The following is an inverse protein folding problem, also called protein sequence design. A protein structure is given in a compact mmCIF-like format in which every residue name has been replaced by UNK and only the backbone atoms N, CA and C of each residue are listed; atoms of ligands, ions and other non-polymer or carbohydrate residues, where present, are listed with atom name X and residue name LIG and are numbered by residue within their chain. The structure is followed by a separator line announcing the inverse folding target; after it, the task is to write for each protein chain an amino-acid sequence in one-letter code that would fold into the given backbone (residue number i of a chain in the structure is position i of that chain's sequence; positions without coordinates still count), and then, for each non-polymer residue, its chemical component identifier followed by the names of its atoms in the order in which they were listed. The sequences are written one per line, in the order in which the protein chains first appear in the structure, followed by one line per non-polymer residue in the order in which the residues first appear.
data_IF_470375632031
#
_entry.id   IF_470375632031
#
_cell.length_a   1.000
_cell.length_b   1.000
_cell.length_c   1.000
_cell.angle_alpha   90.00
_cell.angle_beta   90.00
_cell.angle_gamma   90.00
#
_symmetry.space_group_name_H-M   'P 1'
#
loop_
_entity.id
_entity.type
_entity.pdbx_description
1 polymer ?
#
# COMPACT_ATOMS: atom_id res chain seq x y z
N UNK A 1 15.18 -21.70 -39.64
CA UNK A 1 14.54 -21.08 -38.97
C UNK A 1 15.47 -21.00 -37.34
N UNK A 2 15.90 -19.28 -37.04
CA UNK A 2 16.44 -19.26 -35.78
C UNK A 2 15.79 -19.19 -34.84
N UNK A 3 15.78 -20.73 -33.60
CA UNK A 3 14.84 -20.22 -32.22
C UNK A 3 15.32 -19.20 -31.68
N UNK A 4 14.10 -18.23 -31.32
CA UNK A 4 13.85 -17.17 -30.62
C UNK A 4 14.15 -17.92 -29.66
N UNK A 5 15.27 -17.64 -28.55
CA UNK A 5 15.71 -17.92 -27.44
C UNK A 5 14.39 -17.24 -26.01
N UNK A 6 14.10 -18.79 -25.33
CA UNK A 6 12.42 -18.16 -24.42
C UNK A 6 13.20 -16.87 -23.40
N UNK A 7 12.05 -15.70 -23.73
CA UNK A 7 12.41 -14.70 -22.88
C UNK A 7 12.36 -15.11 -21.45
N UNK A 8 13.86 -14.84 -20.77
CA UNK A 8 13.51 -15.18 -19.63
C UNK A 8 12.21 -14.17 -18.66
N UNK A 9 11.26 -15.00 -17.59
CA UNK A 9 10.35 -14.35 -17.35
C UNK A 9 10.90 -13.17 -16.55
N UNK A 10 10.99 -12.28 -16.73
CA UNK A 10 11.46 -10.81 -15.88
C UNK A 10 10.70 -11.55 -14.33
N UNK A 11 11.62 -11.72 -13.90
CA UNK A 11 11.84 -11.26 -11.72
C UNK A 11 11.02 -10.42 -11.49
N UNK A 12 9.75 -10.32 -10.92
CA UNK A 12 8.68 -9.05 -10.71
C UNK A 12 9.75 -8.65 -9.66
N UNK A 13 9.40 -7.27 -9.23
CA UNK A 13 9.71 -6.53 -7.91
C UNK A 13 9.45 -7.11 -6.97
N UNK A 14 10.17 -7.84 -5.42
CA UNK A 14 9.93 -7.82 -4.83
C UNK A 14 9.91 -6.67 -3.62
N UNK A 15 8.52 -6.69 -3.03
CA UNK A 15 8.31 -5.34 -1.89
C UNK A 15 7.92 -5.82 -0.61
N UNK A 16 7.65 -4.79 0.12
CA UNK A 16 7.09 -4.72 1.26
C UNK A 16 5.38 -3.24 1.45
N UNK A 17 4.63 -4.08 1.80
CA UNK A 17 3.87 -2.94 2.51
C UNK A 17 3.55 -3.05 3.87
N UNK A 18 2.86 -1.99 4.58
CA UNK A 18 1.87 -2.00 6.26
C UNK A 18 0.95 -1.80 6.32
N UNK A 19 0.62 -1.97 7.06
CA UNK A 19 -0.95 -1.86 6.92
C UNK A 19 -1.66 -1.92 8.36
N UNK A 20 -2.61 -1.39 8.79
CA UNK A 20 -3.50 -1.38 9.95
C UNK A 20 -4.38 -2.66 9.61
N UNK A 21 -4.81 -3.08 8.12
CA UNK A 21 -6.10 -4.13 8.10
C UNK A 21 -5.26 -5.04 7.87
N UNK A 22 -6.06 -6.52 7.97
CA UNK A 22 -5.61 -7.90 7.27
C UNK A 22 -6.54 -7.77 5.89
N UNK A 23 -6.35 -8.01 5.01
CA UNK A 23 -6.41 -8.89 3.99
C UNK A 23 -5.53 -9.83 2.90
N UNK A 24 -7.05 -10.76 2.15
CA UNK A 24 -5.65 -11.52 1.23
C UNK A 24 -5.50 -11.05 -0.26
N UNK A 25 -5.75 -9.68 -0.59
CA UNK A 25 -6.12 -9.26 -1.96
C UNK A 25 -5.63 -7.66 -1.71
N UNK A 26 -4.40 -6.66 -2.35
CA UNK A 26 -4.82 -5.56 -2.56
C UNK A 26 -5.89 -4.65 -3.19
N UNK A 27 -6.59 -3.96 -2.98
CA UNK A 27 -7.45 -3.04 -3.96
C UNK A 27 -7.60 -1.83 -3.72
N UNK A 28 -7.04 -1.47 -5.22
CA UNK A 28 -7.44 0.02 -5.43
C UNK A 28 -8.68 1.20 -5.03
N UNK A 29 -9.82 0.17 -4.70
CA UNK A 29 -10.75 0.67 -4.28
C UNK A 29 -10.46 0.77 -2.66
N UNK A 30 -9.75 0.69 -1.75
CA UNK A 30 -9.03 1.09 -0.60
C UNK A 30 -8.21 1.81 -0.76
N UNK A 31 -8.10 3.00 -1.45
CA UNK A 31 -7.47 3.93 -1.36
C UNK A 31 -8.16 5.08 -0.68
N UNK A 32 -6.89 5.73 -0.04
CA UNK A 32 -7.49 6.62 0.90
C UNK A 32 -8.36 5.96 2.59
N UNK A 33 -8.31 4.79 2.15
CA UNK A 33 -8.59 4.12 3.87
C UNK A 33 -7.09 4.10 4.77
N UNK A 34 -5.98 4.46 4.42
CA UNK A 34 -4.94 4.25 5.30
C UNK A 34 -4.62 6.22 5.46
N UNK A 35 -3.49 6.01 6.54
CA UNK A 35 -2.49 7.52 6.63
C UNK A 35 -1.95 8.00 5.35
N UNK A 36 -1.64 7.67 4.04
CA UNK A 36 -1.20 7.94 3.17
C UNK A 36 -1.84 8.92 2.60
N UNK A 37 -1.44 10.06 2.33
CA UNK A 37 -1.79 11.49 1.83
C UNK A 37 -1.70 11.61 0.12
N UNK A 38 -1.37 10.03 -0.34
CA UNK A 38 -1.13 10.35 -1.61
C UNK A 38 0.29 11.62 -2.28
N UNK A 39 1.29 11.31 -1.40
CA UNK A 39 1.80 12.66 -1.36
C UNK A 39 2.97 12.08 -2.98
N UNK A 40 3.06 10.97 -3.38
CA UNK A 40 3.67 10.62 -4.72
C UNK A 40 2.55 10.11 -5.49
N UNK A 41 1.48 10.38 -5.47
CA UNK A 41 0.29 10.40 -6.77
C UNK A 41 -0.56 9.21 -6.34
N UNK A 42 -1.55 8.63 -7.12
CA UNK A 42 -2.56 7.75 -6.88
C UNK A 42 -2.04 6.39 -7.54
N UNK A 43 -2.48 5.49 -6.02
CA UNK A 43 -1.92 4.17 -6.68
C UNK A 43 -1.50 3.57 -4.59
N UNK A 44 -1.26 2.23 -4.89
CA UNK A 44 -0.94 1.16 -3.97
C UNK A 44 0.63 1.56 -3.76
N UNK A 45 0.88 1.59 -2.48
CA UNK A 45 1.92 1.69 -1.70
C UNK A 45 3.01 0.76 -1.30
N UNK A 46 4.46 0.95 -1.59
CA UNK A 46 4.69 -0.12 -1.71
C UNK A 46 6.41 0.08 -0.78
N UNK A 47 7.22 -0.76 -0.80
CA UNK A 47 8.94 -0.10 -0.39
C UNK A 47 10.03 -1.47 -0.45
N UNK A 48 11.01 -1.45 -0.78
CA UNK A 48 12.06 -2.20 -0.33
C UNK A 48 12.55 -2.26 0.39
N UNK A 49 12.20 -1.65 1.68
CA UNK A 49 12.87 -1.51 3.08
C UNK A 49 10.93 -2.24 3.82
N UNK A 50 11.61 -3.49 4.40
CA UNK A 50 10.86 -3.76 5.64
C UNK A 50 10.62 -2.63 7.02
N UNK A 51 11.68 -2.04 7.28
CA UNK A 51 11.48 -1.49 8.50
C UNK A 51 10.75 -0.04 8.19
N UNK A 52 10.78 0.42 7.18
CA UNK A 52 9.88 1.41 6.20
C UNK A 52 8.27 0.98 6.15
N UNK A 53 8.28 -0.56 5.92
CA UNK A 53 6.90 -0.82 6.22
C UNK A 53 6.41 -1.10 7.64
N UNK A 54 7.45 -1.34 8.40
CA UNK A 54 6.92 -1.48 10.32
C UNK A 54 6.71 -0.28 10.19
N UNK A 55 7.30 0.78 10.59
CA UNK A 55 6.90 2.26 10.48
C UNK A 55 5.72 2.55 10.03
N UNK A 56 5.02 2.29 9.12
CA UNK A 56 3.74 2.68 8.28
C UNK A 56 2.49 1.64 9.40
N UNK A 57 3.17 -0.04 9.33
CA UNK A 57 2.15 -0.67 9.93
C UNK A 57 1.93 -0.17 11.64
N UNK A 58 3.27 0.35 12.42
CA UNK A 58 2.99 0.52 13.45
C UNK A 58 2.04 2.20 13.60
N UNK A 59 2.25 3.07 12.81
CA UNK A 59 2.05 4.60 12.29
C UNK A 59 0.02 3.79 12.42
N UNK A 60 -0.30 3.34 11.88
CA UNK A 60 -1.80 3.04 11.29
C UNK A 60 -2.01 2.29 12.48
N UNK A 61 -1.64 0.94 13.16
CA UNK A 61 -2.02 0.97 14.47
C UNK A 61 -1.98 1.37 15.79
N UNK A 62 -1.28 2.26 16.06
CA UNK A 62 -0.92 3.43 17.47
C UNK A 62 -2.06 4.36 16.89
N UNK A 63 -2.45 4.91 15.92
CA UNK A 63 -4.10 5.17 16.31
C UNK A 63 -4.84 4.02 16.44
N UNK A 64 -5.24 4.12 17.39
CA UNK A 64 -6.42 2.83 17.74
C UNK A 64 -7.48 2.71 16.72
N UNK A 65 -7.41 3.08 16.38
CA UNK A 65 -8.45 3.05 14.95
C UNK A 65 -8.91 1.54 14.14
N UNK A 66 -7.57 0.66 14.23
CA UNK A 66 -7.45 -0.31 13.49
C UNK A 66 -7.21 -1.61 14.51
N UNK A 67 -6.72 -1.19 15.50
CA UNK A 67 -6.79 -2.45 16.95
C UNK A 67 -8.26 -2.83 16.96
N UNK A 68 -8.01 -4.52 16.30
CA UNK A 68 -8.68 -5.39 17.07
C UNK A 68 -8.52 -6.39 17.73
N UNK A 69 -9.45 -6.96 18.54
CA UNK A 69 -9.53 -7.92 20.01
C UNK A 69 -9.83 -9.45 19.36
N UNK A 70 -8.81 -10.32 19.49
CA UNK A 70 -9.22 -11.90 19.67
C UNK A 70 -9.58 -12.41 20.68
N UNK A 71 -10.83 -13.02 21.13
CA UNK A 71 -11.22 -13.49 21.99
C UNK A 71 -11.51 -14.87 21.87
N UNK A 72 -11.57 -15.85 22.68
CA UNK A 72 -12.30 -17.39 22.36
C UNK A 72 -12.66 -17.41 20.92
N UNK A 73 -11.26 -17.52 19.92
CA UNK A 73 -11.30 -17.51 18.76
C UNK A 73 -12.21 -16.67 17.47
N UNK A 74 -12.55 -15.69 17.95
CA UNK A 74 -13.60 -14.48 17.10
C UNK A 74 -13.07 -13.27 17.27
N UNK A 75 -12.78 -13.00 16.19
CA UNK A 75 -12.32 -11.68 16.20
C UNK A 75 -13.03 -10.04 16.04
N UNK A 76 -12.94 -9.01 16.84
CA UNK A 76 -13.98 -8.53 17.71
C UNK A 76 -13.05 -6.86 16.43
N UNK A 77 -14.23 -6.75 16.20
CA UNK A 77 -13.83 -4.98 15.58
C UNK A 77 -14.17 -3.89 16.12
N UNK A 78 -12.98 -2.82 16.15
CA UNK A 78 -13.70 -1.51 16.57
C UNK A 78 -14.94 -0.89 16.55
N UNK A 79 -15.22 -0.31 17.63
CA UNK A 79 -16.53 0.31 17.68
C UNK A 79 -18.44 -0.94 17.99
N UNK A 80 -18.01 -2.26 18.03
CA UNK A 80 -18.77 -3.23 18.45
C UNK A 80 -18.68 -3.33 20.19
N UNK A 81 -19.85 -3.18 20.61
CA UNK A 81 -19.89 -3.67 22.00
C UNK A 81 -18.83 -4.36 22.79
N UNK A 82 -18.52 -6.03 22.09
CA UNK A 82 -17.98 -6.63 22.66
C UNK A 82 -16.21 -6.18 22.48
N UNK A 83 -16.03 -5.75 21.42
CA UNK A 83 -14.45 -5.09 21.22
C UNK A 83 -14.08 -3.94 22.15
N UNK A 84 -15.23 -2.98 22.87
CA UNK A 84 -15.20 -1.71 23.81
C UNK A 84 -14.88 -2.69 25.33
N UNK A 85 -16.10 -3.89 25.50
CA UNK A 85 -15.40 -4.80 26.94
C UNK A 85 -14.13 -5.17 26.80
N UNK A 86 -13.98 -5.74 26.03
CA UNK A 86 -12.34 -6.57 25.50
C UNK A 86 -11.12 -5.68 25.63
N UNK A 87 -11.46 -4.39 25.47
CA UNK A 87 -10.55 -3.04 25.47
C UNK A 87 -10.21 -2.62 26.78
N UNK A 88 -11.80 -2.69 27.50
CA UNK A 88 -11.92 -2.11 29.13
C UNK A 88 -10.74 -3.15 29.72
N UNK A 89 -11.12 -4.66 29.57
CA UNK A 89 -10.63 -5.29 30.09
C UNK A 89 -9.03 -5.74 30.02
N UNK A 90 -8.68 -6.18 28.57
CA UNK A 90 -7.59 -5.07 28.59
C UNK A 90 -6.49 -4.51 29.27
N UNK A 91 -6.63 -3.05 28.72
CA UNK A 91 -6.45 -2.03 29.90
C UNK A 91 -6.53 -1.31 30.84
N UNK A 92 -7.04 -2.12 31.42
CA UNK A 92 -8.07 -1.70 32.92
C UNK A 92 -8.09 -3.69 33.81
N UNK A 93 -8.97 -3.89 33.90
CA UNK A 93 -9.77 -4.97 34.56
C UNK A 93 -11.33 -5.20 34.32
N UNK A 94 -11.33 -6.35 34.47
CA UNK A 94 -12.49 -7.50 34.01
C UNK A 94 -13.40 -6.38 35.62
N UNK A 95 -13.04 -5.88 36.64
CA UNK A 95 -13.68 -5.21 37.23
C UNK A 95 -14.05 -3.83 36.84
N UNK A 96 -13.30 -3.24 36.57
CA UNK A 96 -13.68 -2.04 35.59
C UNK A 96 -15.05 -2.49 34.50
N UNK A 97 -14.39 -3.13 33.47
CA UNK A 97 -15.38 -3.85 32.85
C UNK A 97 -17.31 -4.40 33.47
N UNK A 98 -17.06 -5.01 34.77
CA UNK A 98 -18.49 -5.37 35.15
C UNK A 98 -19.00 -3.99 36.25
N UNK A 99 -18.23 -3.02 36.03
CA UNK A 99 -18.72 -1.62 36.92
C UNK A 99 -19.49 -0.79 35.73
N UNK A 100 -18.67 -0.83 34.74
CA UNK A 100 -19.42 -0.41 33.52
C UNK A 100 -20.74 -0.79 32.81
N UNK A 101 -20.86 -2.20 33.23
CA UNK A 101 -21.95 -2.95 32.67
C UNK A 101 -23.10 -2.09 33.60
N UNK A 102 -22.92 -2.09 35.22
CA UNK A 102 -23.74 -1.60 36.03
C UNK A 102 -24.47 -0.91 35.59
N UNK A 103 -23.65 0.37 35.25
CA UNK A 103 -23.85 1.79 34.89
C UNK A 103 -24.67 1.89 33.93
N UNK A 104 -24.23 1.08 33.10
CA UNK A 104 -25.45 1.18 31.91
C UNK A 104 -26.84 0.71 31.81
N UNK A 105 -26.68 -0.54 33.03
CA UNK A 105 -27.93 -1.07 33.02
C UNK A 105 -29.05 0.05 33.83
N UNK A 106 -28.24 0.71 34.93
CA UNK A 106 -28.95 2.24 35.25
C UNK A 106 -29.42 3.15 34.42
N UNK A 107 -28.52 3.24 33.36
CA UNK A 107 -28.78 4.31 32.62
C UNK A 107 -29.64 3.98 31.27
N UNK A 108 -30.32 2.37 31.62
CA UNK A 108 -30.67 2.15 30.27
C UNK A 108 -32.42 2.28 31.25
N UNK A 109 -32.34 2.16 32.56
CA UNK A 109 -33.18 1.84 33.06
C UNK A 109 -33.77 3.33 33.37
N UNK A 110 -33.34 4.45 33.48
CA UNK A 110 -32.85 5.84 32.77
C UNK A 110 -33.82 6.36 31.85
N UNK A 111 -34.08 5.49 30.76
CA UNK A 111 -34.38 6.01 29.86
C UNK A 111 -33.28 6.79 28.68
N UNK A 112 -31.83 6.92 29.21
CA UNK A 112 -30.81 7.45 28.48
C UNK A 112 -30.75 6.94 26.85
N UNK A 113 -31.10 7.86 25.81
CA UNK A 113 -30.99 7.53 24.54
C UNK A 113 -29.56 6.42 23.73
N UNK A 114 -28.76 6.45 24.26
CA UNK A 114 -27.24 5.88 24.06
C UNK A 114 -27.12 4.58 24.47
N UNK A 115 -28.14 3.94 25.61
CA UNK A 115 -27.75 2.79 25.88
C UNK A 115 -28.83 1.76 25.18
N UNK A 116 -28.44 0.51 24.82
CA UNK A 116 -29.82 0.04 24.61
C UNK A 116 -29.40 -1.51 25.06
N UNK A 117 -30.20 -2.37 25.31
CA UNK A 117 -30.41 -3.75 26.05
C UNK A 117 -29.38 -4.82 25.93
N UNK A 118 -29.68 -4.72 23.97
CA UNK A 118 -28.79 -4.94 22.61
C UNK A 118 -27.24 -5.28 23.21
N UNK A 119 -27.00 -3.99 23.68
CA UNK A 119 -25.05 -3.55 23.65
C UNK A 119 -25.13 -4.42 25.25
N UNK A 120 -25.45 -4.15 26.24
CA UNK A 120 -25.71 -4.61 27.50
C UNK A 120 -25.57 -6.02 27.33
N UNK A 121 -26.75 -6.75 26.89
CA UNK A 121 -26.30 -8.06 26.55
C UNK A 121 -25.53 -9.06 25.84
N UNK A 122 -25.00 -7.92 25.05
CA UNK A 122 -23.28 -8.16 24.32
C UNK A 122 -22.38 -8.00 25.08
N UNK A 123 -22.80 -6.71 25.51
CA UNK A 123 -21.05 -7.07 27.33
C UNK A 123 -21.15 -7.98 27.89
N UNK A 124 -22.14 -8.57 28.59
CA UNK A 124 -22.50 -9.67 29.59
C UNK A 124 -22.23 -10.78 29.23
N UNK A 125 -22.16 -11.39 27.77
CA UNK A 125 -21.92 -12.19 27.04
C UNK A 125 -20.16 -12.53 27.06
N UNK A 126 -19.74 -11.52 26.98
CA UNK A 126 -17.88 -11.41 26.90
C UNK A 126 -17.50 -11.66 28.45
N UNK A 127 -17.80 -11.01 29.43
CA UNK A 127 -18.10 -11.33 31.04
C UNK A 127 -18.31 -12.12 31.69
N UNK A 128 -19.42 -12.92 30.68
CA UNK A 128 -20.02 -14.45 31.33
C UNK A 128 -18.85 -15.70 31.21
N UNK A 129 -17.89 -15.21 30.07
CA UNK A 129 -16.89 -15.97 29.80
C UNK A 129 -15.58 -15.86 30.57
N UNK A 130 -15.74 -14.87 31.87
CA UNK A 130 -14.79 -14.49 32.42
C UNK A 130 -13.37 -14.34 31.92
N UNK A 131 -12.98 -13.85 30.70
CA UNK A 131 -11.95 -13.08 30.46
C UNK A 131 -10.63 -12.56 31.23
N UNK A 132 -9.75 -13.12 31.24
CA UNK A 132 -7.85 -13.00 31.60
C UNK A 132 -7.86 -11.84 30.91
N UNK A 133 -6.56 -11.26 31.11
CA UNK A 133 -5.94 -10.45 30.12
C UNK A 133 -5.47 -11.07 29.13
N UNK A 134 -4.89 -12.25 29.56
CA UNK A 134 -3.94 -13.15 28.51
C UNK A 134 -4.54 -13.65 27.65
N UNK A 135 -5.77 -14.11 27.55
CA UNK A 135 -6.90 -14.53 26.75
C UNK A 135 -7.16 -13.60 25.63
N UNK A 136 -6.89 -12.38 25.95
CA UNK A 136 -7.32 -11.62 25.02
C UNK A 136 -5.81 -10.66 23.89
N UNK A 137 -6.30 -11.53 22.66
CA UNK A 137 -4.82 -11.31 21.82
C UNK A 137 -5.30 -9.69 21.26
N UNK A 138 -4.72 -8.98 21.02
CA UNK A 138 -4.62 -7.55 19.97
C UNK A 138 -3.90 -7.78 18.76
N UNK A 139 -4.85 -7.69 17.87
CA UNK A 139 -4.47 -7.51 16.46
C UNK A 139 -3.68 -6.49 16.29
N UNK A 140 -2.99 -6.32 15.97
CA UNK A 140 -2.50 -4.76 15.28
C UNK A 140 -1.93 -5.44 13.86
N UNK A 141 -2.46 -4.43 12.88
CA UNK A 141 -1.51 -4.30 11.63
C UNK A 141 -0.71 -5.48 10.80
N UNK A 142 -0.46 -5.59 9.58
CA UNK A 142 0.39 -6.80 8.85
C UNK A 142 1.71 -6.22 7.94
N UNK A 143 2.44 -6.97 8.06
CA UNK A 143 3.46 -6.56 6.68
C UNK A 143 3.23 -7.62 5.94
N UNK A 144 3.11 -7.26 4.74
CA UNK A 144 2.82 -8.47 3.42
C UNK A 144 4.31 -8.03 2.69
N UNK A 145 4.69 -9.00 2.86
CA UNK A 145 5.99 -9.42 1.36
C UNK A 145 5.11 -9.71 0.21
N UNK A 146 5.19 -9.15 -0.74
CA UNK A 146 4.59 -8.49 -2.11
C UNK A 146 5.62 -8.90 -3.09
N UNK A 147 5.02 -9.72 -4.20
CA UNK A 147 5.54 -9.58 -5.34
C UNK A 147 4.80 -9.17 -6.55
N UNK A 148 5.40 -7.78 -7.07
CA UNK A 148 5.02 -6.96 -8.17
C UNK A 148 5.46 -7.41 -9.19
N UNK A 149 4.15 -8.16 -10.49
CA UNK A 149 4.66 -8.55 -11.56
C UNK A 149 4.80 -7.36 -12.56
N UNK A 150 5.62 -6.43 -12.37
CA UNK A 150 6.13 -5.55 -13.29
C UNK A 150 7.70 -5.61 -13.44
N UNK A 151 9.00 -5.13 -14.15
CA UNK A 151 9.86 -4.43 -14.01
C UNK A 151 10.25 -3.28 -13.50
N UNK A 152 11.52 -2.65 -13.33
CA UNK A 152 11.45 -1.45 -12.98
C UNK A 152 11.25 -0.26 -13.77
N UNK A 153 11.74 -1.27 -15.66
CA UNK A 153 11.59 -0.11 -16.22
C UNK A 153 10.01 0.52 -17.08
N UNK A 154 8.88 -0.13 -16.05
CA UNK A 154 7.73 -0.29 -16.67
C UNK A 154 7.35 1.18 -15.32
N UNK A 155 8.09 1.25 -14.94
CA UNK A 155 7.90 2.17 -13.76
C UNK A 155 7.96 3.60 -14.20
N UNK A 156 7.86 4.87 -14.11
CA UNK A 156 8.38 6.14 -13.82
C UNK A 156 8.57 6.80 -13.11
N UNK A 157 10.43 6.77 -13.28
CA UNK A 157 11.05 6.96 -12.24
C UNK A 157 10.90 8.59 -11.49
N UNK A 158 10.17 9.27 -10.35
CA UNK A 158 10.00 10.66 -9.99
C UNK A 158 11.65 10.99 -9.63
N UNK A 159 12.58 10.52 -9.32
CA UNK A 159 13.92 11.25 -9.07
C UNK A 159 14.71 11.69 -10.23
N UNK A 160 14.68 11.13 -11.69
CA UNK A 160 15.25 11.84 -12.87
C UNK A 160 14.13 12.50 -13.56
N UNK A 161 14.67 13.15 -14.80
CA UNK A 161 14.02 13.60 -15.71
C UNK A 161 13.28 13.11 -16.74
N UNK A 162 12.40 13.61 -17.29
CA UNK A 162 11.57 12.37 -18.48
C UNK A 162 12.68 11.92 -19.48
N UNK A 163 13.68 12.65 -19.97
CA UNK A 163 14.51 12.39 -21.02
C UNK A 163 15.65 11.13 -20.47
N UNK A 164 15.45 11.35 -19.08
CA UNK A 164 16.10 9.71 -18.29
C UNK A 164 15.93 8.61 -18.21
N UNK A 165 14.28 8.68 -18.53
CA UNK A 165 13.53 7.56 -18.03
C UNK A 165 13.97 6.54 -18.86
N UNK A 166 13.29 5.27 -18.35
CA UNK A 166 13.08 3.97 -19.29
C UNK A 166 12.69 4.26 -20.71
N UNK A 167 13.44 2.91 -21.63
CA UNK A 167 13.11 3.16 -23.35
C UNK A 167 11.22 2.65 -22.89
N UNK A 168 11.04 1.83 -22.02
CA UNK A 168 9.07 1.46 -21.92
C UNK A 168 8.68 2.89 -21.67
N UNK A 169 9.08 3.70 -20.74
CA UNK A 169 8.48 5.19 -20.19
C UNK A 169 8.67 6.22 -21.28
N UNK A 170 9.40 6.42 -22.23
CA UNK A 170 9.93 7.15 -23.03
C UNK A 170 9.00 6.41 -24.33
N UNK A 171 8.73 5.24 -24.62
CA UNK A 171 7.59 5.08 -25.25
C UNK A 171 6.20 5.54 -25.16
N UNK A 172 5.72 5.46 -23.67
CA UNK A 172 4.95 6.13 -23.51
C UNK A 172 4.65 7.56 -23.53
N UNK A 173 5.66 8.14 -23.06
CA UNK A 173 5.37 9.45 -23.40
C UNK A 173 5.43 9.69 -24.85
N UNK A 174 6.02 9.18 -25.79
CA UNK A 174 5.93 9.38 -27.08
C UNK A 174 4.38 9.11 -27.47
N UNK A 175 3.76 8.42 -27.21
CA UNK A 175 2.11 8.23 -27.51
C UNK A 175 1.49 9.27 -27.03
N UNK A 176 1.77 9.27 -25.83
CA UNK A 176 1.09 11.02 -24.94
C UNK A 176 1.44 11.73 -25.55
N UNK A 177 2.63 12.29 -26.47
CA UNK A 177 3.09 13.42 -27.39
C UNK A 177 2.41 13.59 -28.40
N UNK A 178 2.20 12.42 -29.04
CA UNK A 178 1.50 12.39 -30.41
C UNK A 178 0.32 13.03 -30.14
N UNK A 179 -0.64 12.71 -29.50
CA UNK A 179 -2.00 13.07 -28.89
C UNK A 179 -1.80 14.49 -28.32
N UNK A 180 -1.25 15.60 -28.69
CA UNK A 180 -0.98 16.69 -28.13
C UNK A 180 -2.09 17.62 -29.20
N UNK A 181 -2.69 18.04 -28.71
CA UNK A 181 -3.34 19.54 -29.70
C UNK A 181 -3.27 20.52 -29.56
N UNK A 182 -4.06 21.59 -30.41
CA UNK A 182 -3.80 22.52 -30.10
C UNK A 182 -4.76 23.76 -28.67
N UNK A 183 -5.83 22.63 -28.01
CA UNK A 183 -6.78 23.01 -27.33
C UNK A 183 -6.05 22.55 -26.21
N UNK A 184 -5.08 22.35 -26.15
CA UNK A 184 -4.08 21.12 -25.04
C UNK A 184 -3.58 22.88 -24.54
N UNK A 185 -2.87 23.28 -25.73
CA UNK A 185 -1.92 24.45 -25.11
C UNK A 185 -2.75 25.51 -24.69
N UNK A 186 -4.01 25.77 -25.24
CA UNK A 186 -4.71 27.08 -25.14
C UNK A 186 -5.22 26.78 -23.35
N UNK A 187 -5.38 25.27 -23.20
CA UNK A 187 -5.45 25.20 -21.52
C UNK A 187 -4.69 25.11 -20.39
N UNK A 188 -3.27 25.25 -21.26
CA UNK A 188 -1.76 25.60 -20.29
C UNK A 188 -1.49 27.10 -20.70
N UNK A 189 -1.89 27.86 -21.24
CA UNK A 189 -2.24 29.61 -21.90
C UNK A 189 -1.22 29.74 -22.49
N UNK A 190 -1.22 28.58 -23.61
CA UNK A 190 -0.21 28.49 -25.43
C UNK A 190 -1.08 28.95 -25.91
N UNK A 191 -1.32 30.22 -26.46
CA UNK A 191 -2.41 30.67 -27.93
C UNK A 191 -1.63 30.42 -28.99
N UNK A 192 -2.46 29.65 -30.14
CA UNK A 192 -1.57 30.26 -31.48
C UNK A 192 -1.73 32.06 -31.80
N UNK A 193 -2.11 32.50 -31.38
CA UNK A 193 -1.78 33.88 -31.62
C UNK A 193 -0.87 34.69 -31.33
N UNK A 194 -0.06 33.79 -30.22
CA UNK A 194 1.21 34.24 -30.00
C UNK A 194 2.29 33.87 -30.90
N UNK A 195 1.64 32.63 -31.82
CA UNK A 195 2.90 32.07 -32.72
C UNK A 195 2.33 32.56 -34.48
N UNK A 196 1.85 34.05 -34.67
CA UNK A 196 1.48 34.72 -35.59
C UNK A 196 -0.14 33.45 -36.52
N UNK A 197 -0.80 32.69 -35.29
CA UNK A 197 -1.96 31.70 -35.60
C UNK A 197 -1.76 30.85 -36.51
N UNK A 198 -0.18 30.16 -36.33
CA UNK A 198 0.12 28.82 -36.68
C UNK A 198 -0.06 28.02 -35.10
N UNK A 199 -1.58 27.54 -35.42
CA UNK A 199 -1.71 25.87 -34.57
C UNK A 199 -0.32 24.81 -34.34
N UNK A 200 0.30 24.39 -35.59
CA UNK A 200 1.31 23.14 -35.29
C UNK A 200 2.54 24.17 -34.62
N UNK A 201 2.99 25.88 -34.72
CA UNK A 201 3.81 26.08 -33.86
C UNK A 201 3.37 25.96 -32.35
N UNK A 202 2.27 26.33 -32.01
CA UNK A 202 1.54 26.42 -30.93
C UNK A 202 1.57 24.81 -30.32
N UNK A 203 1.06 23.81 -31.13
CA UNK A 203 1.35 22.43 -30.75
C UNK A 203 2.51 22.03 -30.25
N UNK A 204 3.60 22.67 -31.28
CA UNK A 204 5.18 22.67 -30.87
C UNK A 204 5.83 22.81 -29.17
N UNK A 205 4.67 24.47 -28.99
CA UNK A 205 5.40 24.81 -28.32
C UNK A 205 4.73 24.27 -26.97
N UNK A 206 3.77 23.54 -27.11
CA UNK A 206 3.23 23.01 -25.88
C UNK A 206 3.59 21.48 -25.72
N UNK A 207 4.40 20.94 -26.81
CA UNK A 207 5.04 19.36 -27.08
C UNK A 207 6.09 19.58 -25.80
N UNK A 208 6.81 20.73 -26.13
CA UNK A 208 8.29 20.97 -25.73
C UNK A 208 8.01 21.66 -24.13
N UNK A 209 6.95 22.40 -24.19
CA UNK A 209 6.50 22.53 -22.41
C UNK A 209 6.29 21.66 -21.78
N UNK A 210 5.37 20.25 -22.07
CA UNK A 210 5.22 19.46 -21.44
C UNK A 210 6.20 17.85 -21.20
N UNK A 211 7.12 17.85 -22.62
CA UNK A 211 7.62 16.70 -22.57
C UNK A 211 9.07 17.18 -22.92
N UNK A 212 9.42 18.27 -22.78
CA UNK A 212 11.12 18.60 -22.90
C UNK A 212 11.74 17.70 -21.76
N UNK A 213 13.07 17.26 -22.04
CA UNK A 213 14.20 16.78 -21.82
C UNK A 213 14.14 16.85 -20.32
N UNK A 214 14.47 17.90 -19.79
CA UNK A 214 14.97 18.35 -18.36
C UNK A 214 13.68 18.20 -17.50
N UNK A 215 12.64 17.96 -18.00
CA UNK A 215 10.86 18.36 -17.44
C UNK A 215 11.03 17.22 -16.25
N UNK A 216 10.78 17.58 -14.97
CA UNK A 216 10.28 17.31 -13.73
C UNK A 216 8.71 16.46 -13.88
N UNK A 217 9.03 14.58 -13.49
CA UNK A 217 7.86 14.10 -13.37
C UNK A 217 6.90 14.31 -13.38
N UNK A 218 6.63 15.28 -11.94
CA UNK A 218 5.19 15.70 -11.37
C UNK A 218 4.89 16.63 -11.70
N UNK A 219 5.94 17.76 -12.27
CA UNK A 219 5.18 18.69 -13.00
C UNK A 219 4.38 18.52 -14.44
N UNK A 220 5.04 17.63 -15.05
CA UNK A 220 4.57 16.89 -16.28
C UNK A 220 3.15 15.99 -16.29
N UNK A 221 3.04 15.44 -15.25
CA UNK A 221 1.51 14.55 -14.09
C UNK A 221 0.41 15.62 -14.15
N UNK A 222 1.14 17.04 -13.14
CA UNK A 222 0.42 18.08 -13.00
C UNK A 222 -0.33 18.77 -14.13
N UNK A 223 0.38 19.20 -15.44
CA UNK A 223 0.29 19.53 -16.39
C UNK A 223 -0.74 18.84 -17.07
N UNK A 224 -0.26 17.63 -17.53
CA UNK A 224 -1.03 15.97 -18.40
C UNK A 224 -2.72 16.00 -17.66
N UNK A 225 -3.06 16.31 -16.43
CA UNK A 225 -4.45 16.49 -15.88
C UNK A 225 -4.83 17.43 -16.28
N UNK A 226 -4.09 18.53 -15.84
CA UNK A 226 -4.50 19.92 -16.00
C UNK A 226 -5.23 20.19 -17.54
N UNK A 227 -4.51 19.77 -18.65
CA UNK A 227 -5.19 19.80 -20.27
C UNK A 227 -6.31 18.59 -20.06
N UNK A 228 -6.00 17.55 -19.58
CA UNK A 228 -7.32 16.41 -20.12
C UNK A 228 -8.96 16.96 -19.39
N UNK A 229 -8.56 17.95 -18.24
CA UNK A 229 -10.00 18.27 -17.42
C UNK A 229 -10.24 17.05 -17.13
N UNK A 230 -9.72 16.21 -16.88
CA UNK A 230 -10.73 15.24 -15.95
C UNK A 230 -10.35 15.18 -14.56
N UNK A 231 -11.34 14.72 -13.62
CA UNK A 231 -11.13 14.32 -12.18
C UNK A 231 -9.84 13.64 -12.27
N UNK A 232 -9.04 12.59 -12.80
CA UNK A 232 -8.38 11.89 -13.28
C UNK A 232 -7.25 12.73 -12.93
N UNK A 233 -5.99 11.80 -12.01
CA UNK A 233 -4.66 12.85 -11.55
C UNK A 233 -3.70 12.26 -12.74
N UNK A 234 -2.92 12.48 -12.99
CA UNK A 234 -2.01 12.08 -13.89
C UNK A 234 -1.37 11.42 -14.08
N UNK A 235 -1.58 10.59 -12.98
CA UNK A 235 -0.92 8.66 -12.73
C UNK A 235 -2.08 8.22 -13.44
N UNK A 236 -3.45 8.28 -12.85
CA UNK A 236 -4.33 7.14 -13.60
C UNK A 236 -4.15 7.77 -15.32
N UNK A 237 -4.02 8.90 -15.84
CA UNK A 237 -3.80 9.24 -17.27
C UNK A 237 -2.86 8.28 -17.84
N UNK A 238 -1.56 8.10 -17.15
CA UNK A 238 -0.33 7.20 -17.42
C UNK A 238 -0.88 6.12 -17.09
N UNK A 239 -1.29 5.14 -16.42
CA UNK A 239 -1.99 3.93 -16.38
C UNK A 239 -2.17 3.67 -17.77
N UNK A 240 -3.23 4.74 -18.11
CA UNK A 240 -4.18 4.28 -19.88
C UNK A 240 -2.82 3.95 -20.89
N UNK A 241 -1.62 4.80 -20.73
CA UNK A 241 -1.09 4.20 -21.71
C UNK A 241 0.07 3.31 -21.45
N UNK A 242 -0.02 2.55 -20.56
CA UNK A 242 0.88 1.18 -20.24
C UNK A 242 1.89 1.29 -18.74
N UNK A 243 2.05 2.40 -18.39
CA UNK A 243 2.51 2.61 -17.42
C UNK A 243 2.37 2.17 -16.07
N UNK A 244 2.86 1.14 -15.39
CA UNK A 244 2.61 0.37 -14.62
C UNK A 244 2.81 1.12 -12.72
N UNK A 245 3.52 1.93 -12.83
CA UNK A 245 3.61 3.10 -11.44
C UNK A 245 4.51 3.41 -11.57
N UNK A 246 4.98 4.11 -10.62
CA UNK A 246 5.63 5.07 -9.91
C UNK A 246 6.95 4.37 -9.44
N UNK A 247 8.11 5.08 -9.28
CA UNK A 247 8.84 4.64 -8.64
C UNK A 247 10.11 5.89 -7.94
N UNK A 248 10.64 5.77 -6.83
CA UNK A 248 10.73 7.18 -5.93
C UNK A 248 11.70 6.75 -4.97
N UNK A 249 13.06 7.53 -4.50
CA UNK A 249 13.73 7.14 -3.59
C UNK A 249 13.47 7.04 -2.20
N UNK A 250 13.64 5.70 -1.30
CA UNK A 250 13.02 5.53 0.18
C UNK A 250 13.14 6.50 1.37
N UNK A 251 14.22 7.33 0.72
CA UNK A 251 14.82 8.74 1.56
C UNK A 251 13.73 9.62 1.86
N UNK A 252 12.95 9.91 0.71
CA UNK A 252 11.83 10.81 0.41
C UNK A 252 10.22 10.62 1.14
N UNK A 253 10.38 10.92 2.37
CA UNK A 253 9.32 10.20 2.84
C UNK A 253 8.70 11.00 4.16
N UNK A 254 7.43 10.50 4.69
CA UNK A 254 7.50 10.76 6.68
C UNK A 254 8.16 8.88 7.04
N UNK A 255 8.04 8.28 6.25
CA UNK A 255 8.93 7.11 6.67
C UNK A 255 10.23 7.38 7.01
N UNK A 256 10.81 8.25 5.71
CA UNK A 256 12.00 8.03 6.26
C UNK A 256 12.82 8.60 6.86
N UNK A 257 12.35 10.06 7.43
CA UNK A 257 12.56 10.77 8.59
C UNK A 257 12.82 9.60 9.67
N UNK A 258 12.53 8.84 9.62
CA UNK A 258 12.08 8.46 11.19
C UNK A 258 13.15 6.55 10.85
N UNK A 259 13.16 6.12 9.70
CA UNK A 259 13.79 4.77 9.45
C UNK A 259 14.80 5.63 7.92
N UNK A 260 16.43 6.19 8.41
CA UNK A 260 17.42 6.27 6.78
C UNK A 260 17.47 4.95 6.18
N UNK A 261 17.21 5.27 4.73
CA UNK A 261 17.11 3.74 4.19
C UNK A 261 18.12 4.53 2.81
N UNK A 262 18.80 3.97 2.49
CA UNK A 262 19.92 4.71 1.49
C UNK A 262 19.79 3.51 0.26
N UNK A 263 19.73 4.03 -0.80
CA UNK A 263 19.89 3.02 -1.99
C UNK A 263 18.57 2.17 -2.00
N UNK A 264 17.68 2.46 -1.68
CA UNK A 264 16.33 1.30 -1.61
C UNK A 264 15.05 2.59 -1.82
N UNK A 265 13.96 1.97 -3.08
CA UNK A 265 13.08 2.33 -3.70
C UNK A 265 11.59 2.23 -2.91
N UNK A 266 10.85 3.18 -3.14
CA UNK A 266 9.34 3.09 -3.03
C UNK A 266 8.26 2.87 -4.47
N UNK A 267 7.32 2.32 -3.70
CA UNK A 267 6.37 1.86 -5.21
C UNK A 267 5.16 2.59 -4.95
N UNK A 268 4.94 3.04 -6.10
CA UNK A 268 3.00 3.48 -6.12
C UNK A 268 2.78 2.77 -7.59
N UNK A 269 1.60 1.49 -6.77
CA UNK A 269 0.72 0.68 -8.48
C UNK A 269 0.09 0.79 -8.72
N UNK A 270 -0.48 1.03 -9.87
CA UNK A 270 -1.81 1.83 -10.27
C UNK A 270 -2.85 1.00 -10.93
N UNK A 271 -2.32 -0.94 -10.76
CA UNK A 271 -2.95 -1.55 -10.76
C UNK A 271 -2.74 -2.92 -9.71
N UNK A 272 -4.34 -3.14 -9.07
CA UNK A 272 -4.04 -3.98 -7.62
C UNK A 272 -3.71 -5.81 -8.22
N UNK A 273 -4.30 -5.89 -9.78
CA UNK A 273 -4.17 -7.20 -10.56
C UNK A 273 -2.72 -8.06 -10.34
N UNK A 274 -1.50 -6.17 -10.30
CA UNK A 274 -0.16 -7.19 -10.57
C UNK A 274 0.51 -7.30 -9.08
N UNK A 275 -0.04 -7.24 -8.14
CA UNK A 275 0.11 -7.39 -6.76
C UNK A 275 -0.10 -9.25 -6.58
N UNK A 276 0.81 -10.02 -6.27
CA UNK A 276 0.89 -10.97 -5.69
C UNK A 276 1.27 -11.07 -3.91
N UNK A 277 0.75 -11.34 -2.62
CA UNK A 277 1.09 -11.54 -1.57
C UNK A 277 1.63 -12.38 -1.31
N UNK A 278 3.10 -12.72 -1.14
CA UNK A 278 3.74 -13.64 -0.87
C UNK A 278 3.43 -14.53 0.50
N UNK A 279 3.84 -13.15 1.82
CA UNK A 279 3.62 -14.25 3.09
C UNK A 279 3.46 -12.63 3.46
N UNK A 280 2.38 -13.34 5.04
CA UNK A 280 2.09 -11.90 5.83
C UNK A 280 1.98 -12.21 7.32
N UNK A 281 2.78 -11.36 7.66
CA UNK A 281 3.83 -10.78 9.52
C UNK A 281 2.66 -10.25 10.09
N UNK A 282 1.85 -10.64 11.18
CA UNK A 282 1.69 -9.79 12.07
C UNK A 282 2.47 -9.92 13.50
N UNK A 283 2.05 -9.41 14.55
CA UNK A 283 2.27 -9.12 15.86
C UNK A 283 1.19 -10.17 16.24
N UNK A 284 1.44 -11.38 16.23
CA UNK A 284 0.44 -12.81 16.94
C UNK A 284 1.62 -12.57 18.47
N UNK A 285 0.33 -11.94 19.41
CA UNK A 285 1.64 -12.58 20.65
C UNK A 285 1.45 -14.39 20.80
N UNK A 286 2.80 -14.40 20.82
CA UNK A 286 3.27 -16.13 20.49
C UNK A 286 2.15 -16.87 20.62
N UNK A 287 1.87 -17.46 19.52
CA UNK A 287 1.60 -18.87 19.19
C UNK A 287 1.60 -19.13 18.02
N UNK A 288 2.50 -20.28 17.32
CA UNK A 288 3.06 -20.08 16.11
C UNK A 288 1.55 -20.39 14.84
N UNK A 289 1.62 -19.70 14.04
CA UNK A 289 1.29 -19.35 12.70
C UNK A 289 2.42 -20.31 11.98
N UNK A 290 2.34 -21.92 11.77
CA UNK A 290 3.22 -22.86 10.95
C UNK A 290 3.55 -21.71 9.55
N UNK A 291 4.25 -21.42 8.95
CA UNK A 291 4.63 -21.29 7.77
C UNK A 291 4.02 -22.38 7.12
N UNK A 292 3.72 -22.24 5.68
CA UNK A 292 3.23 -23.27 4.71
C UNK A 292 4.82 -23.20 4.14
N UNK A 293 5.34 -24.21 4.55
CA UNK A 293 6.23 -24.49 3.63
C UNK A 293 5.74 -25.48 2.42
N UNK A 294 6.19 -24.27 1.48
CA UNK A 294 6.08 -25.36 -0.20
C UNK A 294 7.66 -26.31 0.02
N UNK A 295 6.71 -27.26 0.21
CA UNK A 295 7.46 -28.31 -0.15
C UNK A 295 7.86 -28.89 -1.70
N UNK A 296 9.14 -28.44 -1.93
CA UNK A 296 9.70 -28.99 -2.89
C UNK A 296 11.28 -28.50 -2.59
N UNK A 297 11.87 -29.53 -1.72
CA UNK A 297 13.09 -30.30 -1.49
C UNK A 297 13.22 -31.48 -1.94
N UNK A 298 13.30 -31.61 -3.46
CA UNK A 298 13.42 -32.85 -3.47
C UNK A 298 14.62 -33.42 -2.92
N UNK A 299 15.29 -33.99 -2.31
CA UNK A 299 16.43 -35.04 -2.44
C UNK A 299 17.55 -35.34 -3.30
N UNK A 300 18.85 -34.62 -2.94
CA UNK A 300 19.80 -34.95 -3.54
C UNK A 300 20.43 -36.28 -2.48
N UNK A 301 20.50 -37.04 -2.87
CA UNK A 301 21.20 -38.35 -2.26
C UNK A 301 22.64 -38.15 -2.17
N UNK A 302 23.12 -38.64 -1.32
CA UNK A 302 24.60 -39.39 -1.22
C UNK A 302 25.60 -39.29 -2.04
N UNK A 303 26.42 -38.95 -1.03
CA UNK A 303 28.15 -39.12 -1.51
C UNK A 303 29.08 -39.41 -0.43
N UNK A 304 29.41 -40.28 0.04
CA UNK A 304 30.72 -40.88 -0.03
C UNK A 304 31.37 -40.49 1.22
N UNK A 305 31.38 -41.30 2.19
CA UNK A 305 32.36 -40.94 2.92
C UNK A 305 34.15 -41.75 2.81
N UNK A 306 34.64 -40.91 3.27
CA UNK A 306 36.22 -41.35 2.54
C UNK A 306 36.95 -41.51 4.15
N UNK A 307 37.88 -42.34 4.43
CA UNK A 307 38.25 -43.35 4.88
C UNK A 307 39.42 -42.48 5.56
N UNK A 308 39.39 -42.68 6.96
CA UNK A 308 40.84 -42.46 7.93
C UNK A 308 42.26 -42.98 7.16
N UNK A 309 42.94 -42.61 6.81
CA UNK A 309 44.40 -43.32 7.31
C UNK A 309 45.19 -42.64 7.89
N UNK A 310 45.71 -43.33 9.01
CA UNK A 310 46.96 -42.81 10.11
C UNK A 310 48.17 -43.20 9.27
N UNK A 311 49.11 -42.16 9.37
CA UNK A 311 50.76 -42.21 9.97
C UNK A 311 51.11 -40.85 9.90
#
# INVERSE_FOLDING_TARGET
AKAIPPTEKSEGILAFHGSGADFNEFSLSKINTGEGNQAFGYGLYFTESKDIAKFYKNALSDSMAETRFVFDGTTYERGSPEWKMLSLIKNKSIASAKSLVKILESDLADGKPFVTADSIKRYKNILDKAPKKSDIKMEQGRIYDVKINAVMDDLINYDIPLGQQSDNIKNILNKMKSEVTVDDGINLGIDPFDYGGSEKKAIEATKNLLFGKDKDVVRFLNNWATIRGEQATGEKLLAKYGAKGIKYKADQGVGARNVPETGKSNFVIFDDKIIDIMAKYGIVGAVGVKAMENSNDQSIGGLGSLPNDQT
#
